data_IF_672568680475
#
_entry.id   IF_672568680475
#
_cell.length_a   1.000
_cell.length_b   1.000
_cell.length_c   1.000
_cell.angle_alpha   90.00
_cell.angle_beta   90.00
_cell.angle_gamma   90.00
#
_symmetry.space_group_name_H-M   'P 1'
#
loop_
_entity.id
_entity.type
_entity.pdbx_description
1 polymer ?
#
# COMPACT_ATOMS: atom_id res chain seq x y z
N UNK A 1 13.55 -10.58 -5.85
CA UNK A 1 12.52 -11.56 -6.80
C UNK A 1 11.64 -10.85 -7.99
N UNK A 2 12.25 -11.82 -9.32
CA UNK A 2 11.68 -11.47 -10.31
C UNK A 2 10.41 -12.01 -10.29
N UNK A 3 9.06 -11.30 -11.13
CA UNK A 3 7.61 -11.76 -10.83
C UNK A 3 7.58 -12.79 -11.86
N UNK A 4 7.67 -14.22 -11.65
CA UNK A 4 7.18 -15.15 -12.39
C UNK A 4 5.21 -14.68 -13.01
N UNK A 5 5.04 -14.84 -14.14
CA UNK A 5 4.16 -15.26 -14.74
C UNK A 5 2.85 -15.13 -14.03
N UNK A 6 2.86 -16.37 -13.03
CA UNK A 6 1.72 -16.78 -12.22
C UNK A 6 1.32 -15.82 -10.97
N UNK A 7 2.27 -15.40 -10.69
CA UNK A 7 2.70 -14.34 -9.45
C UNK A 7 1.62 -13.02 -10.09
N UNK A 8 2.64 -12.33 -11.28
CA UNK A 8 1.84 -11.49 -11.91
C UNK A 8 0.04 -11.74 -12.09
N UNK A 9 -0.20 -12.51 -12.49
CA UNK A 9 -1.68 -12.95 -12.70
C UNK A 9 -2.41 -12.66 -11.31
N UNK A 10 -1.63 -13.66 -10.48
CA UNK A 10 -2.40 -13.48 -8.67
C UNK A 10 -2.41 -12.28 -8.11
N UNK A 11 -1.17 -11.07 -8.51
CA UNK A 11 -1.29 -9.64 -8.15
C UNK A 11 -2.58 -8.96 -8.52
N UNK A 12 -2.50 -9.23 -9.90
CA UNK A 12 -3.49 -8.13 -10.38
C UNK A 12 -5.27 -9.09 -9.94
N UNK A 13 -5.05 -10.03 -9.62
CA UNK A 13 -6.64 -10.56 -9.52
C UNK A 13 -6.59 -9.93 -8.44
N UNK A 14 -5.81 -10.00 -7.07
CA UNK A 14 -6.31 -9.32 -5.62
C UNK A 14 -5.99 -7.62 -5.77
N UNK A 15 -5.19 -6.67 -6.31
CA UNK A 15 -5.64 -5.37 -6.66
C UNK A 15 -6.61 -5.31 -7.70
N UNK A 16 -7.28 -5.40 -8.31
CA UNK A 16 -8.49 -5.65 -8.98
C UNK A 16 -9.60 -5.76 -8.16
N UNK A 17 -9.33 -6.75 -7.24
CA UNK A 17 -10.39 -7.34 -5.83
C UNK A 17 -10.51 -6.19 -4.63
N UNK A 18 -9.56 -5.48 -4.07
CA UNK A 18 -9.22 -5.13 -3.74
C UNK A 18 -10.02 -3.40 -4.46
N UNK A 19 -9.48 -3.30 -5.07
CA UNK A 19 -9.86 -1.80 -5.83
C UNK A 19 -11.11 -2.15 -6.19
N UNK A 20 -11.83 -3.21 -6.28
CA UNK A 20 -13.46 -2.79 -6.43
C UNK A 20 -13.98 -2.74 -4.69
N UNK A 21 -13.35 -3.53 -3.88
CA UNK A 21 -13.51 -3.33 -2.28
C UNK A 21 -13.80 -2.24 -2.06
N UNK A 22 -12.45 -1.21 -2.39
CA UNK A 22 -12.64 0.46 -2.26
C UNK A 22 -13.26 0.74 -3.06
N UNK A 23 -13.89 1.25 -4.08
CA UNK A 23 -14.79 1.95 -4.55
C UNK A 23 -16.73 1.10 -4.28
N UNK A 24 -16.59 -0.12 -3.98
CA UNK A 24 -17.93 -0.05 -3.59
C UNK A 24 -18.13 -0.34 -2.06
N UNK A 25 -17.12 -0.58 -1.16
CA UNK A 25 -17.20 -1.15 0.09
C UNK A 25 -16.99 0.09 0.97
N UNK A 26 -16.18 0.32 0.58
CA UNK A 26 -14.78 1.38 1.90
C UNK A 26 -16.00 3.21 1.84
N UNK A 27 -16.22 3.48 0.52
CA UNK A 27 -17.09 4.60 1.43
C UNK A 27 -18.29 4.41 2.43
N UNK A 28 -18.47 3.30 2.49
CA UNK A 28 -19.90 3.16 3.22
C UNK A 28 -19.04 2.84 5.24
N UNK A 29 -18.03 2.37 5.49
CA UNK A 29 -17.04 2.94 6.45
C UNK A 29 -16.35 3.76 6.42
N UNK A 30 -16.50 5.00 7.13
CA UNK A 30 -15.68 6.19 7.37
C UNK A 30 -15.41 6.19 8.75
N UNK A 31 -13.61 6.25 9.05
CA UNK A 31 -13.61 6.75 10.28
C UNK A 31 -13.30 8.03 10.58
N UNK A 32 -14.22 8.21 11.25
CA UNK A 32 -13.74 9.90 12.14
C UNK A 32 -13.91 10.52 10.43
N UNK A 33 -14.94 10.59 9.47
CA UNK A 33 -14.62 11.53 8.41
C UNK A 33 -14.03 11.06 7.10
N UNK A 34 -12.60 10.17 7.77
CA UNK A 34 -11.99 9.92 6.48
C UNK A 34 -11.90 7.85 6.24
N UNK A 35 -11.86 8.27 4.56
CA UNK A 35 -11.88 6.98 3.84
C UNK A 35 -10.43 6.06 3.89
N UNK A 36 -10.46 4.83 4.23
CA UNK A 36 -9.23 4.25 4.68
C UNK A 36 -8.70 3.74 3.04
N UNK A 37 -7.51 4.30 2.68
CA UNK A 37 -6.80 3.95 1.44
C UNK A 37 -6.33 2.07 1.27
N UNK A 38 -7.10 1.33 1.12
CA UNK A 38 -6.66 -0.24 0.95
C UNK A 38 -5.44 -0.38 0.26
N UNK A 39 -6.08 0.18 -1.10
CA UNK A 39 -4.93 0.12 -2.02
C UNK A 39 -3.80 0.04 -1.88
N UNK A 40 -3.33 1.91 -0.81
CA UNK A 40 -2.35 1.92 -0.42
C UNK A 40 -1.78 0.66 0.19
N UNK A 41 -2.24 0.23 1.64
CA UNK A 41 -1.90 -0.89 2.23
C UNK A 41 -1.32 -1.55 1.50
N UNK A 42 -2.37 -1.90 0.38
CA UNK A 42 -1.94 -3.44 -0.15
C UNK A 42 -0.33 -3.39 -0.79
N UNK A 43 -0.38 -2.02 -1.43
CA UNK A 43 1.03 -2.05 -2.32
C UNK A 43 2.15 -1.85 -1.19
N UNK A 44 2.17 -1.41 -0.09
CA UNK A 44 2.97 -1.49 1.33
C UNK A 44 3.40 -2.89 1.50
N UNK A 45 2.06 -3.90 1.32
CA UNK A 45 2.38 -5.14 2.26
C UNK A 45 3.31 -5.96 1.19
N UNK A 46 2.43 -5.67 -0.01
CA UNK A 46 3.11 -6.45 -1.50
C UNK A 46 4.66 -6.42 -1.65
N UNK A 47 4.98 -4.48 -1.64
CA UNK A 47 6.16 -4.42 -1.65
C UNK A 47 7.09 -5.08 -0.90
N UNK A 48 6.81 -5.49 0.43
CA UNK A 48 7.61 -5.65 1.39
C UNK A 48 8.36 -7.30 1.06
N UNK A 49 7.74 -7.78 -0.14
CA UNK A 49 8.27 -8.89 -0.67
C UNK A 49 8.75 -9.02 -2.54
N UNK A 50 8.92 -7.39 -2.62
CA UNK A 50 9.25 -7.31 -3.98
C UNK A 50 10.75 -7.03 -3.89
N UNK A 51 11.96 -6.32 -4.93
CA UNK A 51 12.86 -5.93 -5.10
C UNK A 51 12.43 -4.28 -5.28
N UNK A 52 13.18 -3.31 -5.24
CA UNK A 52 12.65 -1.98 -5.50
C UNK A 52 11.91 -0.98 -6.73
N UNK A 53 12.89 -1.66 -7.49
CA UNK A 53 12.05 -1.62 -8.86
C UNK A 53 10.41 -1.96 -9.28
N UNK A 54 10.58 -3.45 -8.87
CA UNK A 54 9.54 -3.96 -8.61
C UNK A 54 8.78 -3.68 -7.87
N UNK A 55 8.60 -3.01 -6.38
CA UNK A 55 7.79 -2.09 -6.14
C UNK A 55 6.94 -1.14 -6.66
N UNK A 56 8.05 -0.30 -7.09
CA UNK A 56 8.34 1.07 -7.57
C UNK A 56 6.88 0.88 -8.79
N UNK A 57 6.98 -0.27 -9.67
CA UNK A 57 5.82 -0.77 -10.55
C UNK A 57 5.08 -0.96 -10.42
N UNK A 58 4.81 -1.77 -9.54
CA UNK A 58 3.49 -2.02 -8.57
C UNK A 58 2.49 -1.23 -7.95
N UNK A 59 3.50 -0.19 -6.99
CA UNK A 59 2.94 0.77 -7.05
C UNK A 59 2.35 2.02 -7.96
N UNK A 60 3.36 1.89 -8.53
CA UNK A 60 2.78 2.80 -9.87
C UNK A 60 1.67 2.38 -11.13
N UNK A 61 1.34 1.19 -11.01
CA UNK A 61 0.80 0.48 -11.87
C UNK A 61 -1.10 0.32 -10.95
N UNK A 62 -0.84 0.35 -9.34
CA UNK A 62 -1.98 0.37 -8.67
C UNK A 62 -2.41 1.92 -8.21
N UNK A 63 -1.28 2.68 -8.29
CA UNK A 63 -1.83 4.10 -8.69
C UNK A 63 -1.98 4.94 -9.43
N UNK A 64 -2.15 4.46 -10.61
CA UNK A 64 -3.04 5.20 -11.83
C UNK A 64 -4.27 4.33 -11.96
N UNK A 65 -4.51 3.37 -11.74
CA UNK A 65 -5.49 2.52 -11.30
C UNK A 65 -6.72 3.55 -10.28
N UNK A 66 -6.21 3.79 -9.41
CA UNK A 66 -7.02 4.79 -8.36
C UNK A 66 -6.97 6.40 -8.93
N UNK A 67 -5.75 7.13 -9.49
CA UNK A 67 -5.91 8.14 -10.32
C UNK A 67 -7.12 8.13 -11.48
N UNK A 68 -7.52 6.92 -12.09
CA UNK A 68 -8.62 6.83 -12.86
C UNK A 68 -9.95 7.07 -12.32
N UNK A 69 -10.23 6.79 -11.02
CA UNK A 69 -11.85 6.92 -10.57
C UNK A 69 -11.66 8.16 -9.44
N UNK A 70 -10.39 8.57 -8.64
CA UNK A 70 -10.03 9.86 -7.68
C UNK A 70 -10.51 10.77 -9.08
N UNK A 71 -10.94 12.22 -8.64
CA UNK A 71 -10.94 13.34 -8.81
C UNK A 71 -10.11 14.47 -8.58
N UNK A 72 -8.56 13.59 -8.25
CA UNK A 72 -6.78 14.24 -7.88
C UNK A 72 -6.35 14.67 -9.17
N UNK A 73 -5.30 15.60 -9.43
CA UNK A 73 -4.52 15.51 -10.69
C UNK A 73 -4.07 14.34 -11.26
N UNK A 74 -4.39 13.96 -11.88
CA UNK A 74 -3.82 12.44 -12.73
C UNK A 74 -2.23 11.88 -12.38
N UNK A 75 -2.05 11.14 -12.06
CA UNK A 75 -0.69 10.97 -11.96
C UNK A 75 0.04 11.25 -10.34
N UNK A 76 -0.30 11.69 -9.49
CA UNK A 76 -0.03 12.17 -8.08
C UNK A 76 -0.41 10.77 -7.12
N UNK A 77 -1.08 9.67 -7.30
CA UNK A 77 -1.16 8.82 -6.53
C UNK A 77 -0.04 7.78 -7.01
N UNK A 78 -0.08 8.02 -8.26
CA UNK A 78 0.81 7.17 -8.99
C UNK A 78 1.93 7.07 -8.55
N UNK A 79 2.32 8.67 -8.38
CA UNK A 79 3.88 8.80 -7.78
C UNK A 79 4.07 8.29 -6.78
N UNK A 80 3.16 9.16 -5.33
CA UNK A 80 2.84 8.33 -4.03
C UNK A 80 3.30 6.87 -4.01
N UNK A 81 2.62 6.26 -4.43
CA UNK A 81 2.72 4.72 -4.52
C UNK A 81 3.80 4.20 -5.18
N UNK A 82 4.37 4.60 -6.10
CA UNK A 82 5.31 4.02 -6.41
C UNK A 82 6.60 4.32 -5.68
N UNK A 83 6.51 5.61 -5.24
CA UNK A 83 8.05 6.21 -4.02
C UNK A 83 7.56 5.46 -2.94
N UNK A 84 6.37 5.02 -2.61
CA UNK A 84 5.99 4.41 -1.22
C UNK A 84 6.14 3.07 -1.84
N UNK A 85 6.11 2.22 -2.57
CA UNK A 85 6.37 1.15 -2.93
C UNK A 85 8.17 0.60 -3.17
N UNK A 86 8.79 2.11 -4.02
CA UNK A 86 10.56 1.68 -3.39
C UNK A 86 10.57 1.92 -2.43
N UNK A 87 10.58 2.61 -1.87
CA UNK A 87 10.77 2.88 -0.20
C UNK A 87 10.70 1.95 0.83
N UNK A 88 9.37 0.81 0.85
CA UNK A 88 9.04 0.14 1.50
C UNK A 88 9.73 -1.56 0.97
N UNK A 89 10.11 -1.32 -0.72
CA UNK A 89 10.61 -2.64 -0.60
C UNK A 89 12.66 -2.29 -0.47
N UNK A 90 13.00 -0.83 -0.41
CA UNK A 90 14.35 -0.86 -0.30
C UNK A 90 14.50 -1.18 1.28
N UNK A 91 13.81 -0.94 2.22
CA UNK A 91 13.70 -1.43 3.66
C UNK A 91 13.31 -2.89 4.37
N UNK A 92 12.80 -3.44 2.78
CA UNK A 92 12.03 -4.92 3.37
C UNK A 92 13.09 -5.89 4.43
N UNK A 93 14.45 -5.76 3.75
CA UNK A 93 15.57 -6.50 3.96
C UNK A 93 15.69 -6.26 5.63
N UNK A 94 15.33 -5.27 6.19
CA UNK A 94 15.44 -4.63 7.77
C UNK A 94 14.69 -5.16 8.58
N UNK A 95 12.70 -5.76 7.84
CA UNK A 95 11.66 -5.79 8.68
C UNK A 95 11.75 -7.35 8.82
N UNK A 96 11.79 -8.07 9.86
CA UNK A 96 11.85 -9.41 10.50
C UNK A 96 10.11 -9.63 10.10
N UNK A 97 9.79 -10.34 8.85
CA UNK A 97 8.51 -11.57 8.59
C UNK A 97 7.80 -12.20 9.55
N UNK A 98 8.87 -12.51 10.64
CA UNK A 98 8.21 -13.30 11.52
C UNK A 98 7.35 -13.25 12.39
N UNK A 99 7.45 -12.10 13.15
CA UNK A 99 6.33 -10.87 14.07
C UNK A 99 5.22 -10.56 12.90
N UNK A 100 3.80 -11.06 12.79
CA UNK A 100 3.07 -10.37 12.56
C UNK A 100 2.46 -9.09 13.09
N UNK A 101 3.20 -8.76 14.44
CA UNK A 101 3.13 -7.19 15.21
C UNK A 101 3.84 -6.08 14.32
N UNK A 102 5.05 -6.86 14.92
CA UNK A 102 6.25 -5.94 13.47
C UNK A 102 6.00 -5.54 12.21
N UNK A 103 5.62 -6.56 11.28
CA UNK A 103 4.94 -5.85 10.32
C UNK A 103 3.95 -5.46 9.80
N UNK A 104 2.87 -5.52 10.95
CA UNK A 104 1.36 -4.63 10.96
C UNK A 104 2.30 -3.15 11.62
N UNK A 105 2.88 -2.97 12.34
CA UNK A 105 3.76 -1.82 12.26
C UNK A 105 4.02 -0.53 11.10
N UNK A 106 4.80 -2.23 11.05
CA UNK A 106 5.92 -1.50 9.73
C UNK A 106 5.16 -0.95 8.64
N UNK A 107 3.75 -1.96 7.97
CA UNK A 107 2.78 -1.56 7.43
C UNK A 107 2.34 -0.06 7.81
N UNK A 108 1.77 -0.08 8.95
CA UNK A 108 1.09 1.28 9.61
C UNK A 108 2.04 2.32 9.37
N UNK A 109 3.19 2.69 9.75
CA UNK A 109 4.18 3.54 10.06
C UNK A 109 4.23 3.95 8.28
N UNK A 110 4.66 3.03 7.14
CA UNK A 110 5.19 3.35 5.86
C UNK A 110 3.48 3.40 5.31
N UNK A 111 2.62 3.40 5.58
CA UNK A 111 1.38 3.80 4.64
C UNK A 111 1.26 5.42 5.04
N UNK A 112 1.51 5.56 6.51
CA UNK A 112 1.23 6.47 6.98
C UNK A 112 2.21 7.90 6.47
N UNK A 113 3.14 6.97 5.93
CA UNK A 113 4.30 8.31 5.67
C UNK A 113 4.26 8.25 4.07
N UNK A 114 3.35 7.44 3.21
CA UNK A 114 3.07 7.63 1.87
C UNK A 114 1.62 8.54 1.89
N UNK A 115 1.20 8.68 3.33
CA UNK A 115 -0.21 9.34 3.11
C UNK A 115 0.46 10.96 3.53
N UNK A 116 1.15 11.17 4.43
CA UNK A 116 2.04 12.23 4.17
C UNK A 116 2.90 12.98 3.27
N UNK A 117 3.57 11.76 2.14
CA UNK A 117 4.16 12.32 1.24
C UNK A 117 3.25 13.07 0.00
N UNK A 118 1.80 11.94 -0.10
CA UNK A 118 0.80 12.18 -1.07
C UNK A 118 0.44 14.30 -0.53
N UNK A 119 0.13 14.32 0.79
CA UNK A 119 -0.62 15.43 1.08
C UNK A 119 0.43 16.67 1.31
N UNK A 120 2.41 16.02 1.30
CA UNK A 120 3.36 16.78 0.63
C UNK A 120 3.08 17.65 -0.75
N UNK A 121 3.20 16.61 -1.48
CA UNK A 121 2.93 16.72 -2.85
C UNK A 121 1.89 17.11 -3.66
N UNK A 122 0.83 17.29 -3.19
CA UNK A 122 -0.87 18.14 -3.14
C UNK A 122 -0.19 19.53 -2.58
N UNK A 123 0.42 19.82 -1.56
CA UNK A 123 0.58 21.26 -1.05
C UNK A 123 1.45 21.55 -1.85
N UNK A 124 2.48 21.00 -2.39
CA UNK A 124 3.79 21.67 -3.88
C UNK A 124 2.84 21.86 -4.84
N UNK A 125 1.45 21.26 -5.32
CA UNK A 125 1.07 21.71 -6.79
C UNK A 125 0.11 23.08 -6.11
N UNK A 126 0.08 23.55 -4.65
CA UNK A 126 -1.06 24.38 -4.57
C UNK A 126 -2.15 23.77 -4.32
N UNK A 127 -2.75 22.20 -3.96
CA UNK A 127 -3.85 22.29 -3.47
C UNK A 127 -4.48 22.61 -2.24
N UNK A 128 -5.01 23.66 -2.07
CA UNK A 128 -5.27 24.11 -0.69
C UNK A 128 -6.34 23.05 0.25
N UNK A 129 -7.04 22.12 -0.26
CA UNK A 129 -7.82 21.34 0.30
C UNK A 129 -7.02 20.67 1.52
N UNK A 130 -6.10 20.56 2.14
CA UNK A 130 -5.15 19.54 2.55
C UNK A 130 -4.74 20.33 3.89
N UNK A 131 -5.18 21.10 4.84
CA UNK A 131 -4.89 21.50 5.78
C UNK A 131 -4.31 20.74 6.68
N UNK A 132 -3.01 21.45 7.22
CA UNK A 132 -1.99 20.77 8.08
C UNK A 132 -2.59 20.08 9.48
N UNK A 133 -3.71 20.31 9.86
CA UNK A 133 -4.64 19.95 10.76
C UNK A 133 -5.27 18.38 10.67
N UNK A 134 -6.06 18.57 9.27
CA UNK A 134 -6.48 17.58 8.43
C UNK A 134 -5.27 16.24 7.88
N UNK A 135 -4.08 16.52 7.76
CA UNK A 135 -3.29 15.34 7.26
C UNK A 135 -2.64 14.62 8.85
N UNK A 136 -2.37 15.00 9.94
CA UNK A 136 -2.26 14.51 10.86
C UNK A 136 -3.18 13.19 11.15
N UNK A 137 -4.61 13.66 11.23
CA UNK A 137 -5.64 12.93 11.10
C UNK A 137 -5.73 11.86 10.30
N UNK A 138 -5.73 11.91 9.20
CA UNK A 138 -5.51 11.15 8.07
C UNK A 138 -4.10 10.13 7.75
N UNK A 139 -3.22 10.45 8.43
CA UNK A 139 -1.96 10.03 8.27
C UNK A 139 -2.17 9.01 9.42
N UNK A 140 -2.76 9.13 10.42
CA UNK A 140 -3.22 8.69 11.78
C UNK A 140 -4.26 7.28 11.87
N UNK A 141 -5.57 7.95 11.48
CA UNK A 141 -6.63 7.46 11.00
C UNK A 141 -5.84 6.17 9.98
N UNK A 142 -5.29 6.06 8.89
CA UNK A 142 -4.48 5.53 7.76
C UNK A 142 -3.33 4.46 8.73
N UNK A 143 -2.93 4.73 9.71
CA UNK A 143 -1.94 4.06 10.27
C UNK A 143 -2.57 3.18 11.14
N UNK A 144 -3.48 3.44 11.91
CA UNK A 144 -4.12 2.39 12.90
C UNK A 144 -5.38 1.91 11.65
N UNK A 145 -6.25 2.04 10.47
CA UNK A 145 -6.57 1.31 9.75
C UNK A 145 -5.49 0.21 9.38
N UNK A 146 -4.34 0.28 8.90
CA UNK A 146 -3.18 -0.40 8.88
C UNK A 146 -3.04 -1.64 9.62
N UNK A 147 -3.45 -1.26 10.92
CA UNK A 147 -2.78 -2.39 11.39
C UNK A 147 -3.95 -3.59 11.37
N UNK A 148 -5.13 -3.45 11.54
CA UNK A 148 -6.18 -4.73 11.01
C UNK A 148 -6.04 -5.33 9.63
N UNK A 149 -5.90 -4.62 9.11
CA UNK A 149 -5.98 -4.31 7.18
C UNK A 149 -4.59 -5.49 6.78
N UNK A 150 -3.66 -5.18 7.53
CA UNK A 150 -2.37 -6.05 7.17
C UNK A 150 -2.42 -7.75 7.39
N UNK A 151 -3.27 -7.54 8.90
CA UNK A 151 -3.50 -9.25 9.17
C UNK A 151 -4.65 -9.53 8.26
N UNK A 152 -6.14 -9.10 7.79
CA UNK A 152 -6.73 -9.25 6.68
C UNK A 152 -6.28 -9.83 5.63
N UNK A 153 -5.22 -8.74 4.89
CA UNK A 153 -4.24 -9.35 3.84
C UNK A 153 -3.06 -9.72 3.89
N UNK A 154 -3.18 -10.28 4.92
CA UNK A 154 -1.62 -10.75 4.82
C UNK A 154 -1.65 -12.44 4.24
N UNK A 155 -2.99 -13.25 4.50
CA UNK A 155 -3.01 -14.29 4.05
C UNK A 155 -3.29 -14.46 2.11
N UNK A 156 -3.69 -13.25 1.56
CA UNK A 156 -3.86 -12.56 0.62
C UNK A 156 -2.08 -12.62 -0.13
N UNK A 157 -1.86 -11.98 0.43
CA UNK A 157 -0.26 -12.10 -0.09
C UNK A 157 0.48 -13.11 0.46
N UNK A 158 0.36 -13.67 1.17
CA UNK A 158 0.91 -15.28 1.13
C UNK A 158 0.61 -16.04 -0.05
N UNK A 159 -0.45 -15.84 -0.29
CA UNK A 159 -0.86 -16.83 -1.54
C UNK A 159 -0.15 -16.32 -3.00
N UNK A 160 -0.20 -15.18 -3.24
CA UNK A 160 0.69 -14.72 -4.02
C UNK A 160 2.08 -15.12 -3.72
N UNK A 161 2.85 -14.98 -2.60
CA UNK A 161 4.46 -14.96 -2.64
C UNK A 161 4.68 -16.16 -1.68
N UNK A 162 4.29 -17.48 -1.86
CA UNK A 162 4.63 -18.41 -0.88
C UNK A 162 5.04 -18.71 -0.37
N UNK A 163 5.36 -18.92 0.91
CA UNK A 163 6.89 -19.24 1.45
C UNK A 163 7.58 -20.25 0.93
N UNK A 164 8.40 -20.18 0.09
CA UNK A 164 9.34 -21.41 0.18
C UNK A 164 9.95 -22.13 1.22
N UNK A 165 9.79 -23.15 1.25
CA UNK A 165 10.42 -24.06 2.42
C UNK A 165 11.94 -24.11 1.94
N UNK A 166 12.98 -23.44 2.51
CA UNK A 166 14.17 -23.82 2.57
C UNK A 166 14.34 -25.05 2.56
N UNK A 167 14.34 -25.99 1.58
CA UNK A 167 14.81 -27.53 1.69
C UNK A 167 15.86 -27.03 2.08
N UNK A 168 16.31 -27.31 3.48
CA UNK A 168 17.67 -27.90 3.86
C UNK A 168 17.93 -28.77 3.13
N UNK A 169 18.58 -29.13 2.44
CA UNK A 169 19.69 -30.32 2.02
C UNK A 169 20.17 -30.78 3.03
N UNK A 170 20.24 -31.77 3.67
CA UNK A 170 21.60 -32.23 4.81
C UNK A 170 22.45 -32.81 3.70
#
# INVERSE_FOLDING_TARGET
MTLAGRETSRLVAIFATIFLIQIAVVPHFQLSGYVVDLPLILVVLVSLHLNPPNGALVGFLAGVLVDLVLHTPFGMTALTFSLAGYGTSSVASQVTERNIIVRSLTVALLSATATALFAGIGALIGLEYVTRRELGAIALVTAIAALPSTVLLSPLVRWVFPLETVQINE
#
